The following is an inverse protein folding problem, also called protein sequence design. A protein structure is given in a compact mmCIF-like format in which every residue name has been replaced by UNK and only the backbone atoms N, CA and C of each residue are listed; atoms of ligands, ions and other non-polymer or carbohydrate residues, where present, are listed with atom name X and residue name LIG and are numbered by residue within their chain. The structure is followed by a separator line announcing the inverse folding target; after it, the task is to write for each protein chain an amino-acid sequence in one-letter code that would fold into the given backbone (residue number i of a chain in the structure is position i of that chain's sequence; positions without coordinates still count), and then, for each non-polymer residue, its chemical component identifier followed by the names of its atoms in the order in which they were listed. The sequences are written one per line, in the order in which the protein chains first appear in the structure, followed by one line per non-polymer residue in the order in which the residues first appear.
data_IF_622226338981
#
_entry.id   IF_622226338981
#
_cell.length_a   1.000
_cell.length_b   1.000
_cell.length_c   1.000
_cell.angle_alpha   90.00
_cell.angle_beta   90.00
_cell.angle_gamma   90.00
#
_symmetry.space_group_name_H-M   'P 1'
#
loop_
_entity.id
_entity.type
_entity.pdbx_description
1 polymer ?
#
# COMPACT_ATOMS: atom_id res chain seq x y z
N UNK A 1 -1.02 -12.73 2.02
CA UNK A 1 -0.63 -12.59 3.58
C UNK A 1 -1.15 -11.88 4.26
N UNK A 2 -1.80 -12.11 5.68
CA UNK A 2 -2.08 -11.36 6.80
C UNK A 2 -1.75 -11.06 8.35
N UNK A 3 -1.81 -10.62 8.49
CA UNK A 3 -0.94 -9.95 10.02
C UNK A 3 -1.60 -8.36 10.53
N UNK A 4 -1.93 -9.13 11.85
CA UNK A 4 -2.94 -8.54 12.86
C UNK A 4 -2.11 -8.16 14.29
N UNK A 5 -2.21 -6.95 14.72
CA UNK A 5 -1.36 -6.28 15.85
C UNK A 5 -2.28 -5.38 16.53
N UNK A 6 -1.86 -5.16 17.54
CA UNK A 6 -2.32 -4.01 18.46
C UNK A 6 -1.42 -2.91 18.54
N UNK A 7 -1.77 -1.67 18.59
CA UNK A 7 -0.97 -0.57 17.91
C UNK A 7 -0.73 0.43 19.76
N UNK A 8 -0.09 0.96 20.14
CA UNK A 8 -0.10 1.78 21.42
C UNK A 8 -1.18 2.55 21.20
N UNK A 9 -1.76 3.30 20.24
CA UNK A 9 -2.86 4.12 20.21
C UNK A 9 -3.89 4.04 20.16
N UNK A 10 -4.93 3.94 21.64
CA UNK A 10 -6.09 3.70 22.21
C UNK A 10 -6.16 2.12 21.82
N UNK A 11 -5.67 1.22 21.88
CA UNK A 11 -5.69 -0.01 21.53
C UNK A 11 -6.36 -0.66 20.23
N UNK A 12 -6.05 0.74 19.46
CA UNK A 12 -6.86 0.76 17.93
C UNK A 12 -6.34 -0.85 17.22
N UNK A 13 -6.73 -1.88 16.83
CA UNK A 13 -5.88 -3.27 16.59
C UNK A 13 -6.08 -2.42 14.29
N UNK A 14 -4.36 -3.30 14.01
CA UNK A 14 -4.14 -2.71 12.74
C UNK A 14 -4.04 -4.19 12.06
N UNK A 15 -4.68 -4.71 11.21
CA UNK A 15 -4.61 -5.61 10.22
C UNK A 15 -4.33 -5.41 8.72
N UNK A 16 -3.00 -5.68 8.56
CA UNK A 16 -2.73 -5.68 7.31
C UNK A 16 -3.20 -7.00 5.88
N UNK A 17 -3.13 -7.01 5.15
CA UNK A 17 -3.67 -7.69 4.26
C UNK A 17 -3.18 -7.40 2.58
N UNK A 18 -3.51 -8.75 1.86
CA UNK A 18 -3.84 -8.20 0.25
C UNK A 18 -5.51 -8.16 0.44
N UNK A 19 -6.12 -7.20 -1.40
CA UNK A 19 -7.14 -7.51 -1.47
C UNK A 19 -7.62 -9.64 -2.01
N UNK A 20 -6.91 -9.93 -2.33
CA UNK A 20 -6.88 -11.66 -2.43
C UNK A 20 -6.61 -12.59 -0.83
N UNK A 21 -6.47 -11.83 -0.12
CA UNK A 21 -6.03 -12.63 1.50
C UNK A 21 -6.41 -11.71 2.55
N UNK A 22 -7.57 -11.35 2.50
CA UNK A 22 -8.46 -10.94 3.98
C UNK A 22 -8.69 -11.56 4.84
N UNK A 23 -8.25 -11.20 6.21
CA UNK A 23 -8.72 -11.97 7.23
C UNK A 23 -10.23 -11.95 7.33
N UNK A 24 -10.54 -12.88 8.32
CA UNK A 24 -11.55 -12.87 8.93
C UNK A 24 -12.50 -11.72 9.99
N UNK A 25 -13.66 -11.64 9.58
CA UNK A 25 -14.36 -9.93 10.20
C UNK A 25 -14.32 -10.44 11.78
N UNK A 26 -14.46 -12.01 12.34
CA UNK A 26 -14.54 -12.58 13.65
C UNK A 26 -12.99 -11.95 14.44
N UNK A 27 -12.11 -11.56 13.37
CA UNK A 27 -10.48 -11.55 14.19
C UNK A 27 -10.05 -10.20 14.10
N UNK A 28 -11.26 -9.53 13.62
CA UNK A 28 -11.24 -7.54 13.73
C UNK A 28 -11.85 -7.39 14.89
N UNK A 29 -11.87 -6.13 15.79
CA UNK A 29 -11.86 -5.57 16.69
C UNK A 29 -13.13 -5.18 16.11
N UNK A 30 -14.52 -4.72 17.19
CA UNK A 30 -15.31 -3.50 17.08
C UNK A 30 -15.44 -2.71 15.61
N UNK A 31 -15.79 -1.59 15.53
CA UNK A 31 -15.82 -0.92 14.62
C UNK A 31 -14.71 -1.05 13.62
N UNK A 32 -14.68 -1.18 12.25
CA UNK A 32 -13.76 -1.15 11.51
C UNK A 32 -14.09 -0.51 10.26
N UNK A 33 -12.57 0.27 9.90
CA UNK A 33 -12.51 1.05 9.11
C UNK A 33 -11.52 -0.43 8.07
N UNK A 34 -11.88 0.10 6.67
CA UNK A 34 -11.19 -0.37 5.50
C UNK A 34 -10.19 0.89 4.83
N UNK A 35 -8.97 0.82 4.17
CA UNK A 35 -8.06 1.76 3.35
C UNK A 35 -7.56 0.91 2.73
N UNK A 36 -7.41 1.46 1.27
CA UNK A 36 -6.25 0.76 0.03
C UNK A 36 -6.52 -0.50 0.14
N UNK A 37 -7.78 -0.44 0.07
CA UNK A 37 -8.18 -2.37 -0.50
C UNK A 37 -9.18 -2.60 -1.82
N UNK A 38 -8.64 -3.22 -3.24
CA UNK A 38 -8.75 -3.11 -4.08
C UNK A 38 -10.11 -4.04 -4.16
N UNK A 39 -11.34 -4.05 -5.09
CA UNK A 39 -12.10 -5.21 -4.67
C UNK A 39 -11.39 -6.40 -5.25
N UNK A 40 -11.74 -7.49 -4.98
CA UNK A 40 -11.28 -9.33 -5.33
C UNK A 40 -12.11 -10.05 -5.45
N UNK A 41 -11.66 -10.68 -6.38
CA UNK A 41 -12.63 -11.99 -6.83
C UNK A 41 -11.45 -13.37 -6.17
N UNK A 42 -12.35 -14.21 -5.98
CA UNK A 42 -11.72 -15.09 -6.00
C UNK A 42 -11.28 -16.56 -6.85
N UNK A 43 -11.87 -15.86 -8.30
CA UNK A 43 -11.20 -16.38 -9.75
C UNK A 43 -11.54 -15.12 -10.22
N UNK A 44 -10.49 -14.88 -11.42
CA UNK A 44 -10.01 -13.89 -12.38
C UNK A 44 -11.35 -13.26 -13.00
N UNK A 45 -11.85 -14.50 -13.82
CA UNK A 45 -13.39 -13.94 -14.17
C UNK A 45 -14.46 -14.03 -13.18
N UNK A 46 -14.57 -14.19 -11.84
CA UNK A 46 -15.45 -13.68 -11.26
C UNK A 46 -16.04 -12.24 -11.82
N UNK A 47 -17.35 -12.64 -12.16
CA UNK A 47 -18.21 -11.34 -12.21
C UNK A 47 -18.52 -10.72 -10.59
N UNK A 48 -18.68 -11.15 -9.42
CA UNK A 48 -18.89 -10.43 -8.34
C UNK A 48 -17.62 -10.49 -7.10
N UNK A 49 -17.43 -9.51 -6.95
CA UNK A 49 -15.88 -9.31 -5.73
C UNK A 49 -16.09 -10.27 -4.65
N UNK A 50 -16.13 -11.37 -4.92
CA UNK A 50 -16.37 -12.65 -3.44
C UNK A 50 -15.50 -12.89 -2.34
N UNK A 51 -14.64 -12.03 -2.51
CA UNK A 51 -13.56 -11.89 -1.80
C UNK A 51 -14.03 -10.68 -0.70
N UNK A 52 -14.07 -9.69 -1.36
CA UNK A 52 -14.16 -8.08 -0.82
C UNK A 52 -15.60 -8.50 -0.33
N UNK A 53 -16.62 -8.06 -1.00
CA UNK A 53 -18.12 -8.67 -0.33
C UNK A 53 -17.97 -9.23 0.57
N UNK A 54 -17.34 -10.47 0.46
CA UNK A 54 -17.75 -11.66 2.06
C UNK A 54 -17.06 -11.15 3.44
N UNK A 55 -16.33 -10.18 2.82
CA UNK A 55 -15.94 -9.24 4.30
C UNK A 55 -17.04 -8.28 4.69
N UNK A 56 -17.38 -7.07 3.38
CA UNK A 56 -18.43 -6.28 3.59
C UNK A 56 -19.39 -6.55 4.84
N UNK A 57 -20.10 -7.95 4.05
CA UNK A 57 -21.39 -8.35 4.45
C UNK A 57 -21.41 -8.79 6.00
N UNK A 58 -20.18 -9.97 6.04
CA UNK A 58 -19.74 -9.89 7.70
C UNK A 58 -19.50 -9.41 8.60
N UNK A 59 -19.19 -7.99 8.37
CA UNK A 59 -18.89 -6.95 8.87
C UNK A 59 -20.31 -6.58 9.50
N UNK A 60 -20.66 -6.47 8.36
CA UNK A 60 -22.80 -5.57 8.56
C UNK A 60 -21.91 -4.05 8.74
N UNK A 61 -22.87 -4.12 9.80
CA UNK A 61 -23.27 -2.32 10.49
C UNK A 61 -21.74 -2.34 11.45
N UNK A 62 -20.78 -3.01 11.96
CA UNK A 62 -19.62 -2.85 12.42
C UNK A 62 -18.36 -2.29 10.98
N UNK A 63 -18.53 -2.08 9.71
CA UNK A 63 -17.80 -1.46 9.00
C UNK A 63 -17.97 0.33 9.04
N UNK A 64 -17.20 0.63 9.47
CA UNK A 64 -17.35 2.24 9.49
C UNK A 64 -16.84 3.45 8.51
N UNK A 65 -16.19 2.87 7.36
CA UNK A 65 -16.00 3.18 5.92
C UNK A 65 -15.15 2.03 5.64
N UNK A 66 -15.21 1.99 4.00
CA UNK A 66 -14.42 1.78 2.82
C UNK A 66 -13.86 3.14 2.37
N UNK A 67 -12.63 2.72 2.22
CA UNK A 67 -12.00 4.07 1.63
C UNK A 67 -11.01 3.32 0.81
N UNK A 68 -11.06 3.51 -0.73
CA UNK A 68 -9.87 3.16 -1.65
C UNK A 68 -9.91 3.77 -3.06
N UNK A 69 -8.88 3.86 -3.26
CA UNK A 69 -8.80 4.71 -4.71
C UNK A 69 -8.72 3.73 -6.03
N UNK A 70 -8.32 2.37 -6.04
CA UNK A 70 -8.74 1.49 -7.09
C UNK A 70 -9.54 1.67 -7.77
N UNK A 71 -9.22 1.64 -9.72
CA UNK A 71 -10.41 1.34 -10.54
C UNK A 71 -11.22 0.35 -10.45
N UNK A 72 -11.99 0.22 -10.37
CA UNK A 72 -13.14 -0.98 -10.42
C UNK A 72 -14.75 -0.81 -10.61
N UNK A 73 -14.85 -1.59 -11.80
CA UNK A 73 -16.14 -1.21 -12.11
C UNK A 73 -17.22 -1.28 -11.10
N UNK A 74 -16.91 -2.15 -10.38
CA UNK A 74 -17.92 -2.36 -8.88
C UNK A 74 -18.46 -1.14 -7.62
N UNK A 75 -17.51 -0.20 -7.58
CA UNK A 75 -17.80 1.31 -7.40
C UNK A 75 -18.94 1.99 -7.60
N UNK A 76 -19.84 1.46 -8.80
CA UNK A 76 -21.01 1.93 -8.81
C UNK A 76 -21.91 1.15 -8.31
N UNK A 77 -21.80 -0.13 -7.47
CA UNK A 77 -22.91 -0.53 -6.59
C UNK A 77 -22.72 -0.18 -5.56
N UNK A 78 -22.01 0.76 -5.15
CA UNK A 78 -21.89 1.58 -3.59
C UNK A 78 -22.20 2.64 -3.46
N UNK A 79 -22.28 3.80 -4.93
CA UNK A 79 -22.86 4.90 -5.20
C UNK A 79 -24.00 5.72 -4.47
N UNK A 80 -23.24 6.67 -3.56
CA UNK A 80 -24.17 7.54 -2.80
C UNK A 80 -24.74 6.66 -1.20
N UNK A 81 -23.54 5.83 -0.79
CA UNK A 81 -23.46 4.79 0.26
C UNK A 81 -22.48 5.17 1.55
N UNK A 82 -23.55 5.79 1.93
CA UNK A 82 -22.37 6.77 3.51
C UNK A 82 -21.35 6.01 3.86
N UNK A 83 -21.03 4.95 3.68
CA UNK A 83 -19.93 3.69 4.30
C UNK A 83 -18.75 4.27 3.08
N UNK A 84 -18.81 4.00 1.98
CA UNK A 84 -18.21 3.87 1.16
C UNK A 84 -17.58 5.25 0.52
N UNK A 85 -16.36 5.54 0.21
CA UNK A 85 -15.52 6.47 -0.16
C UNK A 85 -14.67 5.74 -1.45
N UNK A 86 -14.89 6.06 -2.69
CA UNK A 86 -13.79 5.15 -3.42
C UNK A 86 -13.87 5.89 -4.78
N UNK A 87 -12.74 6.15 -5.11
CA UNK A 87 -12.29 7.17 -6.28
C UNK A 87 -11.54 6.48 -7.06
N UNK A 88 -11.35 6.72 -8.06
CA UNK A 88 -10.22 6.23 -9.44
C UNK A 88 -8.58 6.36 -9.24
N UNK A 89 -7.39 5.84 -9.20
CA UNK A 89 -6.39 6.18 -9.71
C UNK A 89 -6.21 7.38 -10.10
N UNK A 90 -6.60 8.16 -11.23
CA UNK A 90 -6.89 9.32 -12.13
C UNK A 90 -7.36 10.10 -10.96
N UNK A 91 -8.28 10.21 -10.30
CA UNK A 91 -8.49 11.03 -9.10
C UNK A 91 -7.81 11.03 -8.32
N UNK A 92 -7.54 10.12 -7.76
CA UNK A 92 -6.08 9.98 -6.21
C UNK A 92 -5.17 9.57 -6.70
N UNK A 93 -4.25 9.38 -6.88
CA UNK A 93 -2.83 8.75 -6.78
C UNK A 93 -2.49 7.74 -5.69
N UNK A 94 -2.83 8.55 -4.57
CA UNK A 94 -2.62 7.72 -3.49
C UNK A 94 -3.62 7.81 -2.38
N UNK A 95 -4.07 6.58 -1.77
CA UNK A 95 -5.14 6.43 -0.83
C UNK A 95 -4.97 7.40 0.26
N UNK A 96 -4.25 7.74 0.78
CA UNK A 96 -3.85 8.89 2.16
C UNK A 96 -4.26 10.05 1.70
N UNK A 97 -3.95 10.53 0.21
CA UNK A 97 -4.83 11.83 0.23
C UNK A 97 -6.51 12.14 0.23
N UNK A 98 -6.56 11.13 0.40
CA UNK A 98 -8.64 11.11 0.63
C UNK A 98 -8.30 10.96 1.97
N UNK A 99 -7.30 11.40 2.90
CA UNK A 99 -7.85 11.29 4.67
C UNK A 99 -7.11 12.80 4.85
N UNK A 100 -8.01 13.06 5.63
CA UNK A 100 -7.83 14.62 6.85
C UNK A 100 -8.65 13.99 7.68
N UNK A 101 -8.20 15.08 8.62
CA UNK A 101 -8.74 15.62 9.96
C UNK A 101 -10.76 15.81 9.99
N UNK A 102 -11.19 15.92 9.03
CA UNK A 102 -12.82 16.03 9.00
C UNK A 102 -13.42 14.50 8.47
N UNK A 103 -13.09 13.65 7.73
CA UNK A 103 -13.28 12.64 7.43
C UNK A 103 -13.03 12.20 8.98
N UNK A 104 -11.96 12.08 9.77
CA UNK A 104 -11.42 11.00 10.64
C UNK A 104 -12.54 11.02 12.13
N UNK A 105 -12.87 12.52 12.13
CA UNK A 105 -13.65 12.86 12.93
C UNK A 105 -15.32 12.73 12.54
N UNK A 106 -15.29 13.17 11.40
CA UNK A 106 -16.77 12.46 11.38
C UNK A 106 -17.68 11.12 10.98
N UNK A 107 -16.03 10.15 10.85
CA UNK A 107 -16.94 8.64 11.29
C UNK A 107 -16.10 8.15 12.56
N UNK A 108 -15.99 9.26 13.17
CA UNK A 108 -15.43 8.93 14.63
C UNK A 108 -14.90 8.06 15.36
N UNK A 109 -14.67 7.33 16.44
CA UNK A 109 -14.34 5.95 16.65
C UNK A 109 -14.19 4.76 15.90
N UNK A 110 -13.03 4.07 15.78
CA UNK A 110 -12.69 2.80 15.04
C UNK A 110 -12.42 1.84 15.93
N UNK A 111 -12.67 0.90 16.11
CA UNK A 111 -11.32 -0.28 16.83
C UNK A 111 -10.37 -0.78 16.13
N UNK A 112 -10.37 -1.24 14.91
CA UNK A 112 -9.32 -2.07 13.71
C UNK A 112 -9.34 -1.01 12.65
N UNK A 113 -8.57 -1.05 12.29
CA UNK A 113 -7.97 -0.42 10.48
C UNK A 113 -7.49 -1.67 9.64
N UNK A 114 -8.10 -1.93 8.54
CA UNK A 114 -7.92 -2.68 7.78
C UNK A 114 -6.94 -2.04 6.62
N UNK A 115 -5.83 -2.65 6.32
CA UNK A 115 -4.99 -1.36 4.95
C UNK A 115 -4.33 -2.85 4.39
N UNK A 116 -3.93 -2.49 2.88
CA UNK A 116 -3.20 -3.03 1.77
C UNK A 116 -1.74 -3.41 2.53
N UNK A 117 -0.38 -3.35 2.33
CA UNK A 117 0.91 -4.18 2.57
C UNK A 117 1.49 -3.05 2.15
N UNK A 118 0.92 -2.13 1.16
CA UNK A 118 2.62 -1.22 0.40
C UNK A 118 2.74 -0.22 1.31
N UNK A 119 3.74 0.89 0.49
CA UNK A 119 3.54 2.30 1.29
C UNK A 119 2.39 3.26 1.30
N UNK A 120 1.72 3.12 0.47
CA UNK A 120 0.51 4.11 0.61
C UNK A 120 -0.94 3.30 1.59
N UNK A 121 -0.91 2.14 1.68
CA UNK A 121 -1.73 1.48 2.35
C UNK A 121 -1.61 1.94 4.09
N UNK A 122 -0.43 1.44 4.55
CA UNK A 122 0.65 1.49 5.59
C UNK A 122 0.25 3.33 6.01
N UNK A 123 0.82 4.01 4.68
CA UNK A 123 0.78 5.27 5.41
C UNK A 123 -0.74 5.86 5.40
N UNK A 124 -1.90 5.42 4.80
CA UNK A 124 -3.25 5.87 5.04
C UNK A 124 -3.67 4.91 6.34
N UNK A 125 -3.10 3.88 6.74
CA UNK A 125 -3.48 3.00 8.22
C UNK A 125 -2.42 4.38 9.21
N UNK A 126 -1.62 4.58 9.39
CA UNK A 126 -1.08 5.55 9.92
C UNK A 126 -1.54 7.02 10.09
N UNK A 127 -2.03 7.21 8.80
CA UNK A 127 -2.73 8.77 8.84
C UNK A 127 -3.90 8.63 9.85
N UNK A 128 -4.72 7.75 9.25
CA UNK A 128 -6.12 7.47 10.51
C UNK A 128 -5.81 7.50 11.30
N UNK A 129 -5.43 7.01 12.10
CA UNK A 129 -5.04 6.47 13.43
C UNK A 129 -3.99 7.91 14.49
N UNK A 130 -3.71 8.33 13.13
CA UNK A 130 -2.82 9.79 13.82
C UNK A 130 -3.90 10.74 13.43
N UNK A 131 -5.31 11.13 13.51
CA UNK A 131 -6.61 11.69 13.54
C UNK A 131 -6.75 12.30 12.10
N UNK A 132 -6.16 11.60 11.14
CA UNK A 132 -5.95 12.37 9.73
C UNK A 132 -4.80 13.28 9.22
N UNK A 133 -3.99 13.38 10.36
CA UNK A 133 -2.68 14.24 10.25
C UNK A 133 -1.20 13.33 9.91
N UNK A 134 -0.87 14.01 8.80
CA UNK A 134 0.33 12.98 8.16
C UNK A 134 1.78 12.38 9.33
N UNK A 135 2.03 11.41 9.27
CA UNK A 135 2.86 11.00 9.63
C UNK A 135 4.04 11.50 10.04
N UNK A 136 4.72 12.02 8.92
CA UNK A 136 5.78 13.41 8.44
C UNK A 136 5.19 14.34 7.42
N UNK A 137 5.89 15.66 7.56
CA UNK A 137 5.66 16.34 6.49
C UNK A 137 6.29 15.82 4.90
N UNK A 138 5.50 15.50 4.46
CA UNK A 138 5.46 14.68 2.73
C UNK A 138 5.23 13.68 2.43
N UNK A 139 4.61 13.06 3.79
CA UNK A 139 4.30 11.33 3.93
C UNK A 139 2.78 11.02 2.60
N UNK A 140 2.16 12.52 2.47
CA UNK A 140 1.28 11.74 1.18
C UNK A 140 1.68 11.79 -0.42
N UNK A 141 2.84 12.98 -0.08
CA UNK A 141 3.45 13.00 -1.35
C UNK A 141 4.42 11.40 -1.75
N UNK A 142 4.81 11.49 -0.66
CA UNK A 142 6.03 9.87 -1.06
C UNK A 142 4.63 8.71 -1.00
N UNK A 143 4.10 8.44 -0.50
CA UNK A 143 3.14 7.62 -0.92
C UNK A 143 2.15 7.90 -2.53
N UNK A 144 2.14 9.09 -3.07
CA UNK A 144 2.41 9.32 -4.35
C UNK A 144 2.98 8.98 -5.63
N UNK A 145 4.10 9.12 -4.97
CA UNK A 145 5.80 9.20 -5.71
C UNK A 145 5.68 7.38 -5.69
N UNK A 146 5.22 7.35 -4.93
CA UNK A 146 5.65 5.51 -4.92
C UNK A 146 4.58 4.57 -5.21
N UNK A 147 3.09 5.07 -5.53
CA UNK A 147 2.01 4.37 -6.12
C UNK A 147 2.17 4.68 -7.73
N UNK A 148 2.00 5.88 -7.83
CA UNK A 148 1.94 6.12 -8.87
C UNK A 148 3.16 5.72 -10.25
N UNK A 149 4.53 6.29 -9.52
CA UNK A 149 6.10 5.90 -10.01
C UNK A 149 5.93 7.25 -10.92
N UNK A 150 5.53 8.18 -10.50
CA UNK A 150 5.62 9.59 -11.15
C UNK A 150 6.22 10.45 -10.07
N UNK A 151 7.26 10.98 -10.03
CA UNK A 151 8.35 11.95 -9.67
C UNK A 151 9.17 11.10 -8.35
N UNK A 152 9.59 11.92 -7.59
CA UNK A 152 10.79 11.68 -6.74
C UNK A 152 10.43 12.03 -5.29
N UNK A 153 10.17 10.86 -4.86
CA UNK A 153 9.71 10.53 -3.11
C UNK A 153 10.76 11.06 -2.18
N UNK A 154 10.61 11.81 -0.81
CA UNK A 154 11.50 11.78 0.05
C UNK A 154 12.55 10.42 -0.02
N UNK A 155 13.93 10.53 0.77
CA UNK A 155 14.99 9.82 1.42
C UNK A 155 13.74 8.90 1.94
N UNK A 156 12.93 9.27 2.85
CA UNK A 156 12.49 8.53 4.15
C UNK A 156 10.92 7.63 3.49
N UNK A 157 10.63 7.99 2.14
CA UNK A 157 10.12 7.14 1.66
C UNK A 157 10.58 6.22 1.05
N UNK A 158 11.83 6.74 -0.18
CA UNK A 158 12.95 5.74 -0.65
C UNK A 158 13.24 4.20 0.64
N UNK A 159 13.47 4.47 1.83
CA UNK A 159 14.01 3.77 2.64
C UNK A 159 13.08 2.76 3.03
N UNK A 160 11.79 3.76 3.32
CA UNK A 160 10.32 2.40 3.45
C UNK A 160 9.94 1.84 2.36
N UNK A 161 9.64 1.93 1.04
CA UNK A 161 9.80 1.21 0.22
C UNK A 161 10.80 0.54 0.04
N UNK A 162 12.18 0.55 -0.09
CA UNK A 162 12.78 -0.44 -0.40
C UNK A 162 12.63 -1.42 0.38
N UNK A 163 12.55 -1.56 2.01
CA UNK A 163 12.41 -2.27 2.93
C UNK A 163 10.94 -3.32 2.75
N UNK A 164 10.41 -2.41 2.14
CA UNK A 164 8.73 -3.32 1.93
C UNK A 164 9.15 -4.17 0.46
N UNK A 165 9.70 -3.49 -0.80
CA UNK A 165 10.11 -4.42 -1.86
C UNK A 165 11.18 -5.42 -1.38
N UNK A 166 11.97 -5.28 -0.65
CA UNK A 166 12.98 -6.53 -0.33
C UNK A 166 12.23 -7.76 0.54
N UNK A 167 11.51 -7.11 1.50
CA UNK A 167 10.42 -7.91 2.43
C UNK A 167 8.92 -8.28 2.35
N UNK A 168 8.42 -8.19 0.96
CA UNK A 168 6.98 -8.00 0.68
C UNK A 168 6.21 -9.28 1.27
N UNK A 169 6.86 -10.15 1.55
CA UNK A 169 5.81 -11.28 2.40
C UNK A 169 6.26 -11.34 3.44
N UNK A 170 7.18 -10.69 4.47
CA UNK A 170 7.47 -10.64 5.48
C UNK A 170 6.36 -8.90 6.07
N UNK A 171 5.54 -9.73 6.66
CA UNK A 171 4.21 -8.94 7.55
C UNK A 171 4.93 -8.39 8.63
N UNK A 172 6.15 -8.51 9.07
CA UNK A 172 6.72 -7.94 10.68
C UNK A 172 7.82 -6.90 10.08
N UNK A 173 8.00 -6.64 8.57
CA UNK A 173 8.13 -5.53 8.41
C UNK A 173 7.17 -4.46 8.42
N UNK A 174 5.88 -4.42 7.95
CA UNK A 174 5.22 -4.16 7.55
C UNK A 174 4.56 -3.24 8.86
N UNK A 175 4.83 -4.15 10.19
CA UNK A 175 4.25 -3.54 11.51
C UNK A 175 5.56 -2.79 11.65
N UNK A 176 7.05 -2.89 11.56
CA UNK A 176 8.04 -2.28 11.62
C UNK A 176 7.63 -0.34 11.17
N UNK A 177 7.09 -0.72 9.96
CA UNK A 177 6.86 0.74 9.23
C UNK A 177 5.56 1.41 9.78
N UNK A 178 4.76 0.77 10.12
CA UNK A 178 3.33 1.53 10.56
C UNK A 178 3.57 2.14 12.36
N UNK A 179 4.52 0.99 13.07
CA UNK A 179 5.12 2.01 14.29
C UNK A 179 6.41 2.72 14.25
N UNK A 180 6.76 2.63 13.03
CA UNK A 180 7.71 3.73 13.20
C UNK A 180 7.34 5.44 12.45
N UNK A 181 6.08 5.18 11.86
CA UNK A 181 4.72 6.37 10.77
C UNK A 181 4.22 6.59 12.03
N UNK A 182 3.28 5.72 13.02
CA UNK A 182 2.70 6.36 14.03
C UNK A 182 3.81 7.12 15.26
N UNK A 183 5.09 6.76 14.81
CA UNK A 183 5.60 7.46 15.79
C UNK A 183 6.14 9.10 15.89
N UNK A 184 5.52 9.86 14.66
CA UNK A 184 5.48 10.73 13.82
C UNK A 184 7.51 10.52 13.09
N UNK A 185 7.29 9.26 12.55
CA UNK A 185 9.23 9.28 12.02
C UNK A 185 10.42 10.26 12.93
N UNK A 186 10.11 9.71 14.19
CA UNK A 186 10.77 9.94 15.51
C UNK A 186 11.82 8.73 15.93
N UNK A 187 10.98 7.84 15.74
CA UNK A 187 12.02 6.64 16.40
C UNK A 187 13.40 6.35 16.07
N UNK A 188 14.22 6.56 16.11
CA UNK A 188 15.16 6.15 15.49
C UNK A 188 15.99 4.94 15.59
N UNK A 189 15.30 3.81 16.53
CA UNK A 189 15.89 2.76 16.58
C UNK A 189 14.92 1.97 15.38
N UNK A 190 13.49 2.22 15.20
CA UNK A 190 12.80 1.84 13.91
C UNK A 190 13.16 2.17 12.81
N UNK A 191 13.99 3.37 12.43
CA UNK A 191 14.72 3.65 11.22
C UNK A 191 15.75 3.26 10.94
N UNK A 192 16.74 3.04 11.92
CA UNK A 192 18.10 1.75 11.58
C UNK A 192 17.80 0.62 11.13
N UNK A 193 16.47 -0.12 11.75
CA UNK A 193 16.14 -1.55 11.52
C UNK A 193 15.68 -1.10 9.83
N UNK A 194 14.56 -0.10 9.56
CA UNK A 194 14.00 -0.19 8.19
C UNK A 194 15.18 -0.19 7.36
N UNK A 195 16.17 1.11 7.77
CA UNK A 195 17.63 1.21 6.74
C UNK A 195 17.88 -0.48 6.63
N UNK A 196 18.27 -1.02 7.79
CA UNK A 196 19.24 -2.39 7.31
C UNK A 196 18.14 -3.25 6.78
N UNK A 197 16.97 -3.30 6.64
CA UNK A 197 15.90 -3.97 5.94
C UNK A 197 16.12 -3.50 4.52
N UNK A 198 16.44 -2.55 4.01
CA UNK A 198 16.12 -1.82 2.75
C UNK A 198 17.80 -1.95 2.30
N UNK A 199 18.73 -2.87 2.35
CA UNK A 199 19.98 -3.08 2.37
C UNK A 199 19.80 -4.28 1.04
N UNK A 200 18.96 -5.11 0.94
CA UNK A 200 18.82 -6.18 0.51
C UNK A 200 17.93 -5.90 -1.18
N UNK A 201 17.46 -4.85 -1.04
CA UNK A 201 16.70 -3.60 -2.18
C UNK A 201 17.87 -3.33 -2.62
N UNK A 202 18.90 -2.46 -2.33
CA UNK A 202 19.97 -2.17 -3.43
C UNK A 202 20.90 -3.14 -4.15
N UNK A 203 20.84 -4.35 -3.36
CA UNK A 203 21.42 -5.51 -4.28
C UNK A 203 20.59 -5.65 -5.65
N UNK A 204 19.33 -5.95 -5.10
CA UNK A 204 18.16 -5.71 -5.89
C UNK A 204 18.08 -5.13 -7.42
N UNK A 205 17.99 -3.88 -6.88
CA UNK A 205 18.53 -2.99 -7.62
C UNK A 205 19.17 -2.79 -8.41
N UNK A 206 20.28 -2.77 -8.03
CA UNK A 206 21.66 -3.27 -8.52
C UNK A 206 21.78 -4.21 -9.96
N UNK A 207 21.47 -5.17 -9.44
CA UNK A 207 20.73 -6.63 -10.30
C UNK A 207 20.01 -6.12 -11.58
N UNK A 208 18.87 -5.36 -10.92
CA UNK A 208 18.14 -4.64 -12.21
C UNK A 208 19.09 -3.66 -12.95
N UNK A 209 19.37 -2.49 -12.41
CA UNK A 209 20.38 -2.14 -13.56
C UNK A 209 21.36 -3.14 -14.50
N UNK A 210 22.27 -4.44 -13.55
CA UNK A 210 23.04 -4.67 -14.82
C UNK A 210 22.41 -5.26 -15.45
N UNK A 211 21.07 -5.85 -15.20
CA UNK A 211 19.71 -6.12 -16.67
C UNK A 211 19.52 -5.34 -17.51
N UNK A 212 19.11 -3.92 -17.29
CA UNK A 212 19.00 -2.85 -17.72
C UNK A 212 19.85 -2.38 -18.97
N UNK A 213 20.84 -2.66 -18.32
CA UNK A 213 22.63 -2.53 -19.79
C UNK A 213 22.09 -3.08 -20.47
N UNK A 214 21.68 -3.99 -20.85
CA UNK A 214 21.34 -5.12 -22.45
C UNK A 214 19.71 -4.64 -22.83
N UNK A 215 19.20 -3.41 -22.57
CA UNK A 215 17.52 -3.59 -23.17
C UNK A 215 17.93 -3.09 -24.56
N UNK A 216 17.57 -3.57 -25.64
CA UNK A 216 17.72 -3.71 -26.81
C UNK A 216 16.04 -2.87 -27.14
N UNK A 217 16.53 -1.45 -27.79
CA UNK A 217 15.29 -1.13 -28.44
C UNK A 217 14.75 -1.55 -29.95
N UNK A 218 13.77 -2.37 -29.62
CA UNK A 218 12.53 -2.64 -30.95
C UNK A 218 11.58 -1.39 -31.51
N UNK A 219 11.35 -0.43 -30.83
CA UNK A 219 10.98 0.71 -32.12
C UNK A 219 11.01 2.11 -30.34
N UNK A 220 10.47 3.10 -31.15
CA UNK A 220 10.57 3.87 -29.92
C UNK A 220 9.93 3.86 -28.52
N UNK A 221 9.10 3.07 -28.27
CA UNK A 221 8.18 3.15 -27.24
C UNK A 221 8.55 1.55 -27.08
N UNK A 222 9.28 0.36 -27.54
CA UNK A 222 9.36 -0.99 -26.76
C UNK A 222 10.96 -1.31 -26.72
N UNK A 223 11.13 -1.52 -25.39
CA UNK A 223 12.58 -2.04 -25.14
C UNK A 223 12.42 -3.56 -24.96
N UNK A 224 13.41 -4.32 -25.23
CA UNK A 224 13.89 -5.70 -24.66
C UNK A 224 14.78 -6.48 -23.86
N UNK A 225 14.30 -6.79 -22.50
CA UNK A 225 15.62 -7.87 -21.99
C UNK A 225 14.98 -9.47 -21.89
N UNK A 226 16.17 -9.83 -22.63
CA UNK A 226 16.12 -11.57 -21.90
C UNK A 226 17.17 -11.71 -20.49
N UNK A 227 15.71 -12.08 -19.52
CA UNK A 227 15.79 -12.20 -18.07
C UNK A 227 16.50 -13.48 -17.87
N UNK A 228 15.91 -14.85 -19.01
CA UNK A 228 16.18 -16.18 -18.86
C UNK A 228 17.71 -16.52 -18.17
N UNK A 229 18.57 -15.94 -18.96
CA UNK A 229 20.04 -15.99 -18.20
C UNK A 229 20.57 -15.51 -16.58
N UNK A 230 19.43 -14.39 -16.60
CA UNK A 230 19.74 -13.77 -15.24
C UNK A 230 20.25 -14.47 -13.66
N UNK A 231 19.64 -15.68 -13.79
CA UNK A 231 20.29 -16.41 -12.66
C UNK A 231 20.13 -16.08 -11.37
N UNK A 232 19.48 -14.94 -11.56
CA UNK A 232 19.51 -14.26 -9.99
C UNK A 232 18.31 -13.57 -9.72
N UNK A 233 18.06 -13.12 -8.66
CA UNK A 233 17.04 -12.47 -7.88
C UNK A 233 17.15 -10.86 -8.09
N UNK A 234 16.45 -10.43 -8.87
CA UNK A 234 16.16 -8.53 -9.53
C UNK A 234 15.44 -8.20 -8.87
N UNK A 235 15.14 -6.73 -8.93
CA UNK A 235 13.83 -5.92 -8.85
C UNK A 235 13.07 -5.72 -9.92
N UNK A 236 11.89 -6.34 -10.32
CA UNK A 236 11.32 -6.28 -11.45
C UNK A 236 10.63 -4.94 -11.53
N UNK A 237 10.44 -4.50 -10.61
CA UNK A 237 9.51 -2.61 -10.91
C UNK A 237 10.58 -1.84 -11.33
N UNK A 238 11.79 -1.81 -10.77
CA UNK A 238 13.14 -0.63 -10.98
C UNK A 238 13.17 -1.44 -12.42
N UNK A 239 13.65 -2.56 -12.68
CA UNK A 239 13.71 -2.73 -14.19
C UNK A 239 12.81 -2.41 -15.28
N UNK A 240 11.80 -2.36 -15.00
CA UNK A 240 10.74 -1.98 -15.74
C UNK A 240 10.75 -0.30 -15.66
N UNK A 241 10.96 0.28 -14.53
CA UNK A 241 11.00 1.74 -14.70
C UNK A 241 12.70 2.20 -15.59
N UNK A 242 13.46 1.46 -15.59
CA UNK A 242 14.62 2.11 -15.89
C UNK A 242 14.22 1.54 -18.02
N UNK A 243 13.15 0.43 -18.07
CA UNK A 243 12.75 -0.07 -19.53
C UNK A 243 12.38 1.51 -19.88
N UNK A 244 11.10 2.03 -19.14
CA UNK A 244 10.40 3.11 -19.73
C UNK A 244 10.88 4.70 -19.98
N UNK A 245 12.42 4.78 -18.70
CA UNK A 245 13.29 5.76 -19.52
C UNK A 245 13.82 5.45 -20.77
N UNK A 246 14.50 4.30 -20.89
CA UNK A 246 15.00 4.15 -21.92
C UNK A 246 13.99 4.21 -23.12
N UNK A 247 13.31 3.62 -23.30
CA UNK A 247 11.97 3.49 -24.50
C UNK A 247 11.54 5.29 -24.56
N UNK A 248 11.93 6.24 -23.59
CA UNK A 248 11.46 7.54 -23.24
C UNK A 248 9.77 7.73 -23.56
N UNK A 249 8.84 6.66 -22.67
CA UNK A 249 7.93 6.34 -22.58
C UNK A 249 7.48 6.80 -20.95
#
# INVERSE_FOLDING_TARGET
MKHIFDTPFNGIQVAVATPRSLPNANSLKGRVVILDLAFAHSKPSGRYPSITHKLIDQLGDRLALFLDHHDSDFHKDFLGHTRFILATKAEHGACPEMINPRLVERIGRVDSVLCHGDFDGLASAAKWILGGAEPYEGCDHDAWCIDTRLDIPSELGVMMDRALRAHFKDASVKEVIIRFLLSKARDQSLLQKIKDLGEEAKYLEECAERLASSYQLLSDRVVYVDTRSAGQTYDKTHLLLLGQTKAQV
#
